data_IF_116652973533
#
_entry.id   IF_116652973533
#
_cell.length_a   1.000
_cell.length_b   1.000
_cell.length_c   1.000
_cell.angle_alpha   90.00
_cell.angle_beta   90.00
_cell.angle_gamma   90.00
#
_symmetry.space_group_name_H-M   'P 1'
#
loop_
_entity.id
_entity.type
_entity.pdbx_description
1 polymer ?
#
# COMPACT_ATOMS: atom_id res chain seq x y z
N UNK A 1 14.64 57.55 38.59
CA UNK A 1 15.43 57.16 37.12
C UNK A 1 14.97 55.43 36.88
N UNK A 2 14.13 55.01 37.20
CA UNK A 2 13.67 53.16 36.92
C UNK A 2 13.12 53.24 35.62
N UNK A 3 12.84 54.77 35.06
CA UNK A 3 11.80 54.09 33.43
C UNK A 3 12.49 54.47 32.65
N UNK A 4 13.59 53.95 32.23
CA UNK A 4 14.62 53.95 31.58
C UNK A 4 15.20 52.62 30.93
N UNK A 5 14.86 52.05 32.21
CA UNK A 5 16.02 50.75 31.99
C UNK A 5 14.88 49.85 31.60
N UNK A 6 13.65 49.89 32.40
CA UNK A 6 12.68 48.67 31.57
C UNK A 6 12.44 48.52 30.09
N UNK A 7 12.41 49.85 29.39
CA UNK A 7 12.14 49.91 28.20
C UNK A 7 13.06 49.53 27.17
N UNK A 8 14.23 49.36 27.38
CA UNK A 8 15.85 48.65 26.84
C UNK A 8 15.45 47.48 26.84
N UNK A 9 15.11 46.70 27.79
CA UNK A 9 14.64 45.57 27.77
C UNK A 9 13.85 44.45 26.94
N UNK A 10 12.53 45.70 27.32
CA UNK A 10 11.44 45.19 26.36
C UNK A 10 11.95 44.84 25.12
N UNK A 11 12.19 46.22 24.51
CA UNK A 11 12.87 46.49 22.95
C UNK A 11 13.93 45.04 22.51
N UNK A 12 14.70 44.81 23.68
CA UNK A 12 15.75 43.95 23.16
C UNK A 12 14.86 42.32 23.31
N UNK A 13 13.91 41.79 23.91
CA UNK A 13 12.97 40.95 24.23
C UNK A 13 12.24 41.20 22.72
N UNK A 14 11.66 41.96 22.56
CA UNK A 14 10.76 41.83 20.99
C UNK A 14 11.53 41.46 19.84
N UNK A 15 12.60 42.24 19.81
CA UNK A 15 13.53 42.49 19.04
C UNK A 15 14.71 40.39 18.48
N UNK A 16 14.64 39.43 19.63
CA UNK A 16 14.85 38.36 19.89
C UNK A 16 13.99 37.46 19.30
N UNK A 17 12.60 37.80 20.01
CA UNK A 17 11.23 36.80 19.30
C UNK A 17 11.23 37.27 18.01
N UNK A 18 11.09 38.47 17.08
CA UNK A 18 11.31 38.63 15.96
C UNK A 18 11.85 38.04 15.48
N UNK A 19 13.23 37.85 15.34
CA UNK A 19 14.33 36.90 14.76
C UNK A 19 14.54 36.10 15.11
N UNK A 20 13.62 35.30 15.79
CA UNK A 20 13.36 33.78 16.08
C UNK A 20 12.37 33.45 15.32
N UNK A 21 11.14 34.13 15.39
CA UNK A 21 9.97 33.98 14.41
C UNK A 21 10.54 33.91 13.23
N UNK A 22 11.28 34.78 12.33
CA UNK A 22 11.81 34.94 10.83
C UNK A 22 12.44 33.67 10.86
N UNK A 23 13.64 33.30 12.03
CA UNK A 23 14.44 32.03 11.24
C UNK A 23 13.48 31.03 11.28
N UNK A 24 12.44 30.92 12.18
CA UNK A 24 11.37 29.59 12.15
C UNK A 24 10.36 29.77 10.69
N UNK A 25 10.17 30.87 10.45
CA UNK A 25 9.70 30.65 9.34
C UNK A 25 10.66 30.50 7.86
N UNK A 26 11.59 30.67 7.93
CA UNK A 26 12.77 30.47 7.05
C UNK A 26 12.88 28.91 6.98
N UNK A 27 13.39 28.14 8.31
CA UNK A 27 13.12 27.04 8.23
C UNK A 27 12.27 26.09 7.86
N UNK A 28 10.84 26.71 7.98
CA UNK A 28 9.47 26.13 7.33
C UNK A 28 9.59 26.12 6.33
N UNK A 29 9.50 27.72 5.56
CA UNK A 29 9.98 27.84 3.89
C UNK A 29 11.02 26.32 3.06
N UNK A 30 12.35 26.50 4.31
CA UNK A 30 13.29 25.43 3.60
C UNK A 30 13.12 24.11 3.67
N UNK A 31 11.71 23.87 4.81
CA UNK A 31 11.79 22.60 4.90
C UNK A 31 10.61 22.01 3.42
N UNK A 32 9.81 23.48 3.35
CA UNK A 32 8.62 22.84 2.35
C UNK A 32 9.28 22.62 0.44
N UNK A 33 10.36 24.10 0.89
CA UNK A 33 11.12 23.49 -0.36
C UNK A 33 11.40 22.08 -1.05
N UNK A 34 12.52 21.59 0.15
CA UNK A 34 12.72 20.90 0.22
C UNK A 34 12.25 19.56 -0.06
N UNK A 35 10.59 19.34 0.62
CA UNK A 35 9.68 18.83 0.48
C UNK A 35 9.29 18.62 -0.89
N UNK A 36 8.86 19.63 -1.78
CA UNK A 36 8.60 20.29 -2.64
C UNK A 36 9.24 19.60 -3.92
N UNK A 37 10.77 19.67 -3.62
CA UNK A 37 11.81 19.38 -4.64
C UNK A 37 11.94 17.81 -4.23
N UNK A 38 11.35 17.05 -3.01
CA UNK A 38 11.89 15.57 -2.96
C UNK A 38 10.57 14.99 -3.77
N UNK A 39 9.29 15.46 -3.66
CA UNK A 39 7.65 15.28 -4.19
C UNK A 39 8.10 14.88 -5.91
N UNK A 40 8.87 16.01 -6.19
CA UNK A 40 9.03 16.36 -7.85
C UNK A 40 10.28 15.25 -8.16
N UNK A 41 11.11 15.28 -7.91
CA UNK A 41 12.09 14.37 -7.80
C UNK A 41 11.40 12.95 -7.70
N UNK A 42 10.45 12.30 -7.07
CA UNK A 42 9.87 10.96 -6.70
C UNK A 42 8.83 10.97 -7.43
N UNK A 43 8.13 12.10 -8.29
CA UNK A 43 7.06 11.63 -9.35
C UNK A 43 7.73 11.36 -10.47
N UNK A 44 9.45 11.65 -10.76
CA UNK A 44 9.46 11.36 -11.97
C UNK A 44 10.04 10.03 -12.80
N UNK A 45 9.44 9.94 -13.32
CA UNK A 45 9.44 8.34 -14.43
C UNK A 45 11.10 8.14 -14.17
N UNK A 46 11.63 8.72 -14.88
CA UNK A 46 13.25 8.44 -15.17
C UNK A 46 13.79 8.12 -14.23
N UNK A 47 13.46 9.04 -13.13
CA UNK A 47 14.12 8.96 -11.87
C UNK A 47 13.78 7.35 -11.07
N UNK A 48 12.42 7.27 -10.96
CA UNK A 48 12.32 6.08 -10.66
C UNK A 48 12.55 4.73 -11.68
N UNK A 49 12.71 4.86 -12.62
CA UNK A 49 13.66 3.84 -13.90
C UNK A 49 14.49 3.75 -13.19
N UNK A 50 15.57 4.14 -12.91
CA UNK A 50 17.20 5.07 -12.71
C UNK A 50 17.32 4.23 -11.80
N UNK A 51 16.25 4.77 -10.38
CA UNK A 51 16.86 4.37 -8.84
C UNK A 51 15.82 2.68 -8.56
N UNK A 52 15.51 2.39 -9.36
CA UNK A 52 14.48 0.79 -9.59
C UNK A 52 15.69 0.09 -10.04
N UNK A 53 16.58 0.43 -10.95
CA UNK A 53 17.42 -0.64 -11.94
C UNK A 53 18.90 -0.35 -10.73
N UNK A 54 18.90 0.57 -10.26
CA UNK A 54 20.07 0.47 -9.08
C UNK A 54 19.64 0.04 -7.96
N UNK A 55 18.62 -0.07 -7.82
CA UNK A 55 18.10 -1.69 -6.26
C UNK A 55 18.63 -2.90 -7.19
N UNK A 56 17.50 -2.96 -8.37
CA UNK A 56 17.36 -5.02 -8.72
C UNK A 56 19.31 -4.67 -8.64
N UNK A 57 20.46 -4.07 -9.09
CA UNK A 57 21.36 -4.37 -9.75
C UNK A 57 22.19 -4.38 -8.22
N UNK A 58 22.17 -3.86 -7.28
CA UNK A 58 22.79 -4.45 -5.82
C UNK A 58 22.38 -5.40 -5.24
N UNK A 59 20.75 -5.88 -5.63
CA UNK A 59 20.44 -7.16 -4.76
C UNK A 59 21.14 -8.19 -5.48
N UNK A 60 21.02 -8.29 -7.05
CA UNK A 60 21.70 -9.14 -7.92
C UNK A 60 23.18 -9.48 -7.36
N UNK A 61 24.10 -8.23 -7.44
CA UNK A 61 25.47 -8.41 -7.09
C UNK A 61 25.38 -9.00 -5.76
N UNK A 62 24.77 -8.84 -4.43
CA UNK A 62 24.63 -9.06 -2.89
C UNK A 62 23.99 -10.31 -3.23
N UNK A 63 23.50 -11.37 -3.99
CA UNK A 63 23.23 -12.45 -4.12
C UNK A 63 24.49 -13.20 -4.85
N UNK A 64 24.96 -12.84 -5.71
CA UNK A 64 26.14 -13.36 -6.10
C UNK A 64 27.32 -13.62 -5.17
N UNK A 65 27.51 -12.20 -4.48
CA UNK A 65 28.36 -12.30 -3.66
C UNK A 65 28.08 -12.88 -1.95
N UNK A 66 27.20 -13.64 -2.08
CA UNK A 66 26.72 -14.49 -0.85
C UNK A 66 28.13 -15.90 -0.88
N UNK A 67 28.01 -16.18 -1.78
CA UNK A 67 29.09 -17.06 -1.62
C UNK A 67 30.30 -17.44 -0.72
N UNK A 68 30.77 -15.90 -0.61
CA UNK A 68 32.07 -15.25 -0.25
C UNK A 68 31.75 -15.53 1.51
N UNK A 69 30.58 -15.19 1.69
CA UNK A 69 30.09 -14.76 3.21
C UNK A 69 30.43 -16.12 4.02
N UNK A 70 31.33 -15.35 5.54
CA UNK A 70 31.32 -16.44 6.46
C UNK A 70 30.08 -17.25 6.63
N UNK A 71 30.19 -18.77 6.64
CA UNK A 71 28.57 -19.04 7.62
C UNK A 71 28.07 -18.65 8.72
N UNK A 72 28.57 -18.14 9.53
CA UNK A 72 28.42 -17.71 10.53
C UNK A 72 27.39 -16.10 10.68
N UNK A 73 27.60 -15.50 9.65
CA UNK A 73 27.32 -14.61 9.14
C UNK A 73 26.11 -14.47 7.68
N UNK A 74 25.82 -15.81 7.40
CA UNK A 74 24.71 -15.62 6.34
C UNK A 74 23.77 -15.26 6.63
N UNK A 75 23.37 -15.69 8.04
CA UNK A 75 22.09 -15.23 8.62
C UNK A 75 21.54 -14.03 8.47
N UNK A 76 22.30 -13.04 8.91
CA UNK A 76 22.22 -11.92 9.14
C UNK A 76 22.31 -11.20 7.62
N UNK A 77 23.15 -11.49 6.84
CA UNK A 77 23.20 -11.39 5.11
C UNK A 77 21.83 -11.62 3.92
N UNK A 78 21.47 -12.40 4.80
CA UNK A 78 20.32 -12.73 3.83
C UNK A 78 18.83 -12.08 4.61
N UNK A 79 18.99 -11.84 5.85
CA UNK A 79 17.96 -10.80 6.71
C UNK A 79 17.87 -9.38 5.72
N UNK A 80 18.61 -9.08 5.33
CA UNK A 80 19.53 -8.07 4.87
C UNK A 80 18.72 -7.74 3.42
N UNK A 81 19.28 -8.95 2.77
CA UNK A 81 19.11 -9.00 1.38
C UNK A 81 17.40 -9.03 1.51
N UNK A 82 16.98 -9.45 2.41
CA UNK A 82 14.92 -9.48 1.63
C UNK A 82 14.16 -8.18 2.26
N UNK A 83 15.42 -7.68 3.29
CA UNK A 83 14.86 -6.21 3.55
C UNK A 83 14.95 -5.31 1.92
N UNK A 84 15.89 -5.94 1.83
CA UNK A 84 16.31 -4.55 0.32
C UNK A 84 15.48 -4.87 -0.68
N UNK A 85 15.29 -6.54 -0.66
CA UNK A 85 13.80 -6.53 -1.71
C UNK A 85 12.29 -6.25 -1.42
N UNK A 86 12.40 -6.13 0.12
CA UNK A 86 10.93 -5.46 0.62
C UNK A 86 11.38 -4.11 0.36
N UNK A 87 12.06 -3.12 0.37
CA UNK A 87 12.69 -1.54 0.06
C UNK A 87 12.16 -1.31 -1.10
N UNK A 88 12.34 -2.43 -2.20
CA UNK A 88 12.18 -2.19 -3.75
C UNK A 88 10.63 -2.12 -4.29
N UNK A 89 9.88 -3.15 -3.42
CA UNK A 89 8.39 -3.47 -3.40
C UNK A 89 7.87 -1.89 -2.53
N UNK A 90 8.49 -1.44 -1.71
CA UNK A 90 7.55 -0.38 -0.66
C UNK A 90 7.92 0.76 -2.08
N UNK A 91 9.35 0.96 -2.62
CA UNK A 91 9.58 2.00 -2.98
C UNK A 91 8.69 2.23 -4.45
N UNK A 92 8.67 0.75 -5.67
CA UNK A 92 7.38 0.92 -6.31
C UNK A 92 6.09 1.66 -6.04
N UNK A 93 5.74 0.78 -4.51
CA UNK A 93 4.38 0.66 -3.95
C UNK A 93 4.06 2.63 -3.86
N UNK A 94 5.12 3.73 -3.41
CA UNK A 94 5.21 4.96 -3.46
C UNK A 94 5.28 5.47 -4.89
N UNK A 95 5.85 5.07 -5.57
CA UNK A 95 5.91 5.07 -7.10
C UNK A 95 4.61 4.89 -7.85
N UNK A 96 3.93 4.25 -7.63
CA UNK A 96 2.86 3.53 -8.00
C UNK A 96 2.07 4.92 -8.50
N UNK A 97 2.13 5.73 -8.40
CA UNK A 97 1.13 7.30 -8.56
C UNK A 97 1.04 7.80 -9.66
N UNK A 98 2.26 7.56 -10.25
CA UNK A 98 3.21 8.19 -11.45
C UNK A 98 3.31 7.49 -12.70
N UNK A 99 3.62 5.94 -12.09
CA UNK A 99 3.89 4.94 -13.29
C UNK A 99 2.62 4.66 -14.11
N UNK A 100 2.83 4.27 -15.39
CA UNK A 100 2.03 3.37 -16.19
C UNK A 100 1.86 2.22 -15.98
N UNK A 101 0.68 1.77 -16.08
CA UNK A 101 0.66 -0.03 -15.24
C UNK A 101 1.37 -1.19 -16.05
N UNK A 102 1.77 -0.48 -17.14
CA UNK A 102 2.91 -1.56 -17.95
C UNK A 102 3.60 -1.09 -17.37
N UNK A 103 4.24 -0.28 -16.53
CA UNK A 103 5.54 0.05 -15.73
C UNK A 103 5.84 -0.62 -14.53
N UNK A 104 4.23 -0.76 -13.70
CA UNK A 104 4.19 -1.32 -12.66
C UNK A 104 4.01 -2.65 -12.71
N UNK A 105 3.36 -3.75 -13.92
CA UNK A 105 3.82 -4.71 -13.86
C UNK A 105 4.56 -5.44 -13.99
N UNK A 106 5.45 -4.83 -14.79
CA UNK A 106 7.27 -4.95 -15.65
C UNK A 106 7.84 -5.06 -14.10
N UNK A 107 7.83 -3.77 -12.68
CA UNK A 107 8.52 -3.98 -11.80
C UNK A 107 8.20 -4.91 -10.89
N UNK A 108 6.80 -5.29 -10.97
CA UNK A 108 6.34 -6.41 -10.14
C UNK A 108 6.91 -7.83 -10.46
N UNK A 109 7.08 -7.59 -12.04
CA UNK A 109 7.53 -8.91 -12.35
C UNK A 109 9.39 -9.36 -12.05
N UNK A 110 10.12 -7.62 -11.83
CA UNK A 110 11.36 -8.13 -11.76
C UNK A 110 11.59 -8.14 -10.27
N UNK A 111 10.59 -7.57 -9.21
CA UNK A 111 10.90 -8.11 -7.79
C UNK A 111 10.54 -9.78 -7.79
N UNK A 112 9.49 -9.81 -8.09
CA UNK A 112 8.88 -11.64 -7.81
C UNK A 112 10.20 -12.06 -8.49
N UNK A 113 10.97 -12.03 -9.26
CA UNK A 113 12.68 -12.96 -9.87
C UNK A 113 13.61 -12.86 -8.76
N UNK A 114 13.48 -11.28 -8.41
CA UNK A 114 14.56 -11.21 -7.36
C UNK A 114 14.90 -11.82 -6.16
N UNK A 115 12.82 -11.91 -5.89
CA UNK A 115 12.64 -12.64 -4.56
C UNK A 115 12.64 -14.09 -4.84
N UNK A 116 12.55 -14.83 -5.72
CA UNK A 116 12.46 -16.51 -5.92
C UNK A 116 14.63 -16.34 -5.92
N UNK A 117 15.14 -15.64 -6.75
CA UNK A 117 17.03 -15.68 -6.97
C UNK A 117 17.24 -15.49 -5.63
N UNK A 118 16.88 -14.90 -4.59
CA UNK A 118 17.05 -14.69 -3.27
C UNK A 118 16.95 -15.95 -2.21
N UNK A 119 15.61 -16.38 -2.76
CA UNK A 119 15.08 -17.56 -1.64
C UNK A 119 16.19 -19.02 -2.62
N UNK A 120 16.57 -19.20 -3.57
CA UNK A 120 16.94 -20.44 -4.47
C UNK A 120 17.90 -20.35 -3.82
N UNK A 121 18.93 -18.70 -3.36
CA UNK A 121 20.17 -18.51 -2.96
C UNK A 121 20.00 -19.37 -1.48
N UNK A 122 19.45 -18.89 -0.58
CA UNK A 122 19.13 -19.26 0.70
C UNK A 122 19.33 -21.13 1.00
N UNK A 123 18.29 -21.53 0.19
CA UNK A 123 18.05 -22.57 0.13
C UNK A 123 19.60 -23.88 -0.34
N UNK A 124 19.76 -23.31 -1.37
CA UNK A 124 21.64 -23.60 -1.96
C UNK A 124 22.46 -23.67 -0.42
N UNK A 125 22.28 -22.17 0.17
CA UNK A 125 23.93 -22.29 1.36
C UNK A 125 23.12 -22.48 2.59
N UNK A 126 21.54 -22.73 2.84
CA UNK A 126 21.34 -23.43 4.26
C UNK A 126 19.96 -24.22 3.93
N UNK A 127 20.76 -25.39 3.65
CA UNK A 127 19.64 -26.84 3.23
C UNK A 127 19.07 -26.75 4.43
N UNK A 128 17.92 -27.16 4.67
CA UNK A 128 17.44 -27.30 5.72
C UNK A 128 17.26 -29.16 5.99
N UNK A 129 17.85 -29.40 7.28
CA UNK A 129 18.15 -30.42 8.00
C UNK A 129 16.80 -31.33 7.64
N UNK A 130 17.02 -32.38 7.05
CA UNK A 130 15.77 -33.38 6.43
C UNK A 130 15.88 -33.94 7.76
N UNK A 131 15.04 -33.72 8.67
CA UNK A 131 14.75 -34.90 10.30
C UNK A 131 14.03 -36.11 9.31
N UNK A 132 15.23 -37.04 9.48
CA UNK A 132 14.91 -38.60 9.12
C UNK A 132 14.88 -39.31 10.25
N UNK A 133 13.26 -39.44 10.26
CA UNK A 133 12.65 -40.32 11.57
C UNK A 133 13.21 -42.00 10.94
N UNK A 134 14.30 -42.29 12.26
CA UNK A 134 15.26 -43.77 11.97
C UNK A 134 13.97 -44.33 12.13
N UNK A 135 13.45 -45.35 11.07
CA UNK A 135 12.68 -46.24 11.74
C UNK A 135 13.57 -47.60 11.78
N UNK A 136 13.49 -48.06 13.57
CA UNK A 136 14.14 -49.06 14.04
C UNK A 136 13.95 -50.26 13.31
N UNK A 137 15.02 -51.34 12.97
CA UNK A 137 14.89 -52.49 12.12
C UNK A 137 14.52 -53.46 13.47
N UNK A 138 13.36 -54.16 13.37
CA UNK A 138 13.38 -55.28 13.67
C UNK A 138 13.27 -56.44 13.05
N UNK A 139 13.84 -57.16 12.95
CA UNK A 139 13.67 -58.48 11.62
C UNK A 139 12.81 -59.48 11.56
N UNK A 140 12.45 -60.61 10.53
CA UNK A 140 11.49 -61.43 10.55
C UNK A 140 11.25 -61.48 9.08
N UNK A 141 11.36 -62.65 8.67
CA UNK A 141 11.83 -63.48 7.70
C UNK A 141 10.44 -63.57 6.78
N UNK A 142 10.75 -63.78 5.31
CA UNK A 142 10.38 -64.77 4.08
C UNK A 142 8.69 -64.68 4.10
N UNK A 143 8.15 -64.00 2.45
CA UNK A 143 8.08 -64.95 1.60
C UNK A 143 7.01 -64.14 0.71
N UNK A 144 7.29 -64.46 -0.56
CA UNK A 144 6.57 -64.86 -2.07
C UNK A 144 5.24 -64.55 -1.51
N UNK A 145 4.55 -63.75 -2.76
CA UNK A 145 4.07 -63.68 -4.07
C UNK A 145 3.51 -62.56 -4.71
N UNK A 146 3.61 -62.34 -6.34
CA UNK A 146 3.12 -61.49 -6.95
C UNK A 146 1.37 -61.41 -7.06
N UNK A 147 0.84 -60.28 -7.22
CA UNK A 147 -0.34 -59.78 -8.17
C UNK A 147 -0.26 -58.34 -8.44
N UNK A 148 -0.48 -58.19 -9.71
CA UNK A 148 -0.65 -56.87 -10.61
C UNK A 148 -1.47 -56.38 -10.09
N UNK A 149 -1.80 -54.81 -10.49
CA UNK A 149 -2.65 -54.13 -11.10
C UNK A 149 -3.89 -53.74 -10.16
N UNK A 150 -4.51 -52.01 -9.77
CA UNK A 150 -5.39 -51.15 -10.56
C UNK A 150 -4.87 -49.84 -9.54
N UNK A 151 -4.76 -49.13 -11.04
CA UNK A 151 -4.99 -47.63 -10.93
C UNK A 151 -6.02 -47.23 -10.03
N UNK A 152 -5.76 -46.26 -9.04
CA UNK A 152 -7.27 -45.22 -9.20
C UNK A 152 -6.36 -44.04 -8.20
N UNK A 153 -6.60 -43.11 -8.29
CA UNK A 153 -6.75 -41.80 -7.56
C UNK A 153 -5.58 -40.86 -6.70
N UNK A 154 -4.79 -40.17 -6.82
CA UNK A 154 -4.85 -39.26 -6.92
C UNK A 154 -5.10 -38.33 -4.91
N UNK A 155 -4.07 -37.63 -4.56
CA UNK A 155 -4.37 -36.25 -3.74
C UNK A 155 -3.83 -36.82 -2.29
N UNK A 156 -2.57 -36.32 -2.32
CA UNK A 156 -1.73 -36.04 -1.17
C UNK A 156 -0.57 -35.18 -1.14
N UNK A 157 -0.80 -34.07 -1.95
CA UNK A 157 0.11 -33.03 -2.24
C UNK A 157 -0.63 -32.16 -0.87
N UNK A 158 0.54 -32.63 0.18
CA UNK A 158 0.27 -31.56 1.44
C UNK A 158 1.17 -30.49 0.97
N UNK A 159 0.54 -29.36 0.67
CA UNK A 159 1.08 -27.90 -0.14
C UNK A 159 2.06 -27.65 1.53
N UNK A 160 2.94 -27.47 1.65
CA UNK A 160 4.38 -27.17 2.37
C UNK A 160 4.02 -25.86 1.69
N UNK A 161 3.28 -24.91 2.83
CA UNK A 161 2.85 -23.65 3.13
C UNK A 161 4.71 -22.94 2.83
N UNK A 162 5.13 -22.21 1.80
CA UNK A 162 5.85 -21.89 1.73
C UNK A 162 6.00 -20.56 2.85
N UNK A 163 7.76 -20.64 3.65
CA UNK A 163 7.59 -19.77 4.57
C UNK A 163 7.66 -18.64 4.46
N UNK A 164 7.72 -18.23 2.64
CA UNK A 164 7.47 -16.61 2.35
C UNK A 164 6.03 -16.46 2.16
N UNK A 165 5.04 -17.45 2.06
CA UNK A 165 3.71 -16.99 2.28
C UNK A 165 3.00 -16.40 3.62
N UNK A 166 3.93 -17.06 4.67
CA UNK A 166 3.54 -16.80 6.29
C UNK A 166 4.58 -15.58 6.36
N UNK A 167 5.63 -15.25 5.94
CA UNK A 167 6.24 -13.71 6.00
C UNK A 167 5.33 -12.42 5.21
N UNK A 168 4.90 -12.92 4.49
CA UNK A 168 4.06 -11.87 3.61
C UNK A 168 2.42 -11.49 4.32
N UNK A 169 2.05 -13.23 4.67
CA UNK A 169 0.97 -12.63 5.23
C UNK A 169 1.46 -12.25 6.70
N UNK A 170 2.29 -12.29 7.21
CA UNK A 170 2.70 -11.52 8.58
C UNK A 170 2.66 -10.01 8.64
N UNK A 171 3.10 -9.79 7.29
CA UNK A 171 2.78 -8.45 6.76
C UNK A 171 1.50 -7.75 6.55
N UNK A 172 0.69 -8.20 5.89
CA UNK A 172 -0.46 -8.14 5.22
C UNK A 172 -1.11 -7.71 6.50
N UNK A 173 -1.46 -6.39 6.74
CA UNK A 173 -2.35 -5.65 7.18
C UNK A 173 -3.78 -5.08 6.71
N UNK A 174 -5.21 -5.82 6.93
CA UNK A 174 -5.98 -5.53 6.56
C UNK A 174 -6.96 -7.04 6.53
N UNK A 175 -7.98 -6.82 5.48
CA UNK A 175 -8.93 -7.77 5.50
C UNK A 175 -8.46 -8.80 3.98
N UNK A 176 -8.87 -9.99 3.71
CA UNK A 176 -8.47 -10.88 2.77
C UNK A 176 -9.13 -11.98 2.75
N UNK A 177 -9.47 -12.49 1.65
CA UNK A 177 -10.06 -13.77 1.21
C UNK A 177 -11.68 -13.95 1.95
N UNK A 178 -12.57 -12.96 2.16
CA UNK A 178 -13.88 -12.97 2.75
C UNK A 178 -15.05 -12.66 2.39
N UNK A 179 -16.39 -13.64 2.48
CA UNK A 179 -17.71 -12.81 1.90
C UNK A 179 -18.78 -13.03 2.91
N UNK A 180 -19.83 -12.42 2.75
CA UNK A 180 -20.49 -12.07 3.21
C UNK A 180 -20.50 -11.43 4.73
N UNK A 181 -19.79 -10.54 5.36
CA UNK A 181 -19.43 -10.37 6.38
C UNK A 181 -19.12 -8.92 6.99
N UNK A 182 -19.09 -8.11 8.06
CA UNK A 182 -19.00 -6.61 8.13
C UNK A 182 -17.97 -7.30 8.58
N UNK A 183 -16.79 -6.18 8.08
CA UNK A 183 -15.48 -6.09 8.76
C UNK A 183 -15.06 -5.12 9.30
N UNK A 184 -14.23 -4.91 10.71
CA UNK A 184 -14.23 -3.49 11.63
C UNK A 184 -12.93 -3.87 11.67
N UNK A 185 -12.08 -2.62 11.51
CA UNK A 185 -10.98 -2.43 12.00
C UNK A 185 -10.38 -0.73 12.78
N UNK A 186 -10.32 -0.72 14.13
CA UNK A 186 -10.63 0.23 15.04
C UNK A 186 -9.15 1.56 14.52
N UNK A 187 -9.44 2.56 15.40
CA UNK A 187 -8.62 3.39 14.86
C UNK A 187 -7.47 3.25 15.27
N UNK A 188 -7.07 2.81 16.56
CA UNK A 188 -5.47 2.61 17.02
C UNK A 188 -4.75 1.52 16.31
N UNK A 189 -5.66 0.71 15.69
CA UNK A 189 -4.76 -0.27 14.76
C UNK A 189 -4.81 0.25 13.88
N UNK A 190 -5.19 0.77 12.85
CA UNK A 190 -5.07 1.64 11.83
C UNK A 190 -3.61 2.74 11.71
N UNK A 191 -3.70 3.18 12.81
CA UNK A 191 -2.72 4.60 13.03
C UNK A 191 -1.58 4.38 12.36
N UNK A 192 -1.39 5.34 11.21
CA UNK A 192 -0.06 5.20 10.23
C UNK A 192 0.08 3.73 9.46
N UNK A 193 -0.59 3.12 9.81
CA UNK A 193 -0.64 1.89 8.74
C UNK A 193 -0.90 2.00 7.16
N UNK A 194 -0.49 1.03 6.84
CA UNK A 194 -0.72 0.70 5.19
C UNK A 194 -1.95 -0.52 5.30
N UNK A 195 -3.63 -0.03 4.72
CA UNK A 195 -5.18 -0.82 5.06
C UNK A 195 -4.84 -1.62 4.00
N UNK A 196 -4.46 -3.19 3.76
CA UNK A 196 -4.84 -3.88 2.40
C UNK A 196 -6.17 -4.48 2.68
N UNK A 197 -6.98 -4.46 1.31
CA UNK A 197 -8.63 -4.89 1.51
C UNK A 197 -8.33 -6.17 0.11
N UNK A 198 -8.26 -7.43 0.08
CA UNK A 198 -8.37 -7.96 -1.21
C UNK A 198 -8.98 -8.69 -0.88
N UNK A 199 -9.38 -9.53 -2.62
CA UNK A 199 -10.78 -10.82 -2.49
C UNK A 199 -11.73 -10.61 -1.89
N UNK A 200 -12.64 -9.50 -1.44
CA UNK A 200 -13.90 -9.53 -0.94
C UNK A 200 -15.10 -9.69 -1.76
N UNK A 201 -16.00 -10.47 -1.43
CA UNK A 201 -17.30 -10.47 -1.69
C UNK A 201 -18.78 -10.18 -0.93
N UNK A 202 -19.52 -9.07 -0.95
CA UNK A 202 -20.79 -9.17 -0.22
C UNK A 202 -20.43 -8.57 1.19
N UNK A 203 -19.14 -7.99 1.33
CA UNK A 203 -19.05 -7.52 2.75
C UNK A 203 -19.00 -5.97 2.96
N UNK A 204 -18.98 -5.58 3.90
CA UNK A 204 -19.20 -4.01 4.72
C UNK A 204 -17.86 -4.14 5.70
N UNK A 205 -16.92 -2.80 5.10
CA UNK A 205 -15.32 -2.71 5.41
C UNK A 205 -15.83 -1.43 6.59
N UNK A 206 -15.18 -1.60 7.33
CA UNK A 206 -15.38 -0.12 8.49
C UNK A 206 -14.78 0.04 8.97
N UNK A 207 -13.03 0.99 8.40
CA UNK A 207 -11.95 1.35 8.93
C UNK A 207 -12.00 2.82 9.44
N UNK A 208 -12.27 3.37 10.69
CA UNK A 208 -12.24 4.50 10.81
C UNK A 208 -11.44 4.82 11.86
N UNK A 209 -10.31 5.45 11.28
CA UNK A 209 -8.76 5.86 12.01
C UNK A 209 -8.18 6.53 10.82
N UNK A 210 -6.74 6.38 10.71
CA UNK A 210 -6.10 7.14 9.88
C UNK A 210 -4.90 6.23 9.29
N UNK A 211 -5.34 5.35 8.37
CA UNK A 211 -4.21 4.71 7.77
C UNK A 211 -3.80 5.81 6.79
N UNK A 212 -2.28 5.40 6.42
CA UNK A 212 -0.91 5.75 6.15
C UNK A 212 -1.84 5.84 4.52
N UNK A 213 -1.81 4.37 3.74
CA UNK A 213 -2.22 4.04 2.74
C UNK A 213 -3.64 3.50 2.45
N UNK A 214 -4.04 2.77 1.37
CA UNK A 214 -4.79 2.15 1.32
C UNK A 214 -4.87 1.74 -0.15
N UNK A 215 -4.84 0.31 0.19
CA UNK A 215 -4.82 -0.75 -1.06
C UNK A 215 -5.81 -1.56 -1.35
N UNK A 216 -6.94 -1.14 -2.09
CA UNK A 216 -7.56 -2.29 -2.36
C UNK A 216 -7.68 -3.10 -3.89
N UNK A 217 -8.27 -3.96 -4.01
CA UNK A 217 -8.27 -5.13 -4.81
C UNK A 217 -9.14 -6.23 -4.96
N UNK A 218 -9.59 -6.60 -6.01
CA UNK A 218 -10.55 -7.78 -6.43
C UNK A 218 -11.60 -7.91 -5.60
N UNK A 219 -12.69 -6.29 -5.55
CA UNK A 219 -13.60 -6.60 -4.58
C UNK A 219 -15.19 -6.69 -5.64
N UNK A 220 -16.01 -7.33 -5.11
CA UNK A 220 -17.51 -7.40 -5.39
C UNK A 220 -19.01 -7.42 -4.46
N UNK A 221 -19.27 -6.55 -5.13
CA UNK A 221 -20.88 -6.38 -4.15
C UNK A 221 -20.47 -5.78 -3.16
N UNK A 222 -19.23 -4.71 -3.00
CA UNK A 222 -18.91 -4.45 -1.66
C UNK A 222 -18.75 -3.07 -0.86
N UNK A 223 -19.47 -2.61 0.06
CA UNK A 223 -18.87 -1.40 0.66
C UNK A 223 -17.70 -1.11 1.69
N UNK A 224 -17.07 -0.14 1.38
CA UNK A 224 -16.02 0.41 1.98
C UNK A 224 -15.66 1.67 2.28
N UNK A 225 -15.69 2.03 3.68
CA UNK A 225 -15.38 3.07 4.38
C UNK A 225 -14.18 2.86 4.83
N UNK A 226 -13.62 4.31 4.80
CA UNK A 226 -12.66 4.36 5.35
C UNK A 226 -12.22 6.00 5.86
N UNK A 227 -11.86 5.92 7.08
CA UNK A 227 -11.52 7.25 7.82
C UNK A 227 -10.35 8.24 7.17
N UNK A 228 -9.95 9.16 6.97
CA UNK A 228 -8.88 10.04 6.50
C UNK A 228 -7.58 9.35 6.36
N UNK A 229 -7.28 9.36 5.13
CA UNK A 229 -5.85 8.66 4.80
C UNK A 229 -4.54 9.71 4.21
N UNK A 230 -3.25 9.47 5.26
CA UNK A 230 -2.84 10.42 4.70
C UNK A 230 -1.58 10.84 3.75
N UNK A 231 -2.08 9.70 2.79
CA UNK A 231 -1.26 9.90 1.60
C UNK A 231 -2.43 9.25 0.45
N UNK A 232 -2.42 8.37 -0.26
CA UNK A 232 -2.80 7.68 -1.11
C UNK A 232 -3.82 6.50 -1.19
N UNK A 233 -4.82 6.35 -1.70
CA UNK A 233 -5.35 5.24 -2.21
C UNK A 233 -5.32 4.97 -3.46
N UNK A 234 -5.30 3.75 -3.78
CA UNK A 234 -5.18 2.33 -4.88
C UNK A 234 -5.95 1.80 -4.99
N UNK A 235 -6.90 1.48 -6.00
CA UNK A 235 -8.29 0.96 -6.01
C UNK A 235 -8.25 0.12 -7.01
N UNK A 236 -8.33 -1.51 -7.62
CA UNK A 236 -8.32 -1.72 -8.59
C UNK A 236 -9.12 -2.87 -8.57
N UNK A 237 -9.67 -3.27 -9.79
CA UNK A 237 -10.52 -4.62 -10.24
C UNK A 237 -11.55 -4.31 -9.26
N UNK A 238 -12.27 -3.81 -9.04
CA UNK A 238 -13.59 -3.52 -8.38
C UNK A 238 -14.83 -3.62 -9.44
N UNK A 239 -15.72 -4.35 -8.88
CA UNK A 239 -17.60 -4.37 -9.69
C UNK A 239 -18.32 -3.94 -8.81
N UNK A 240 -19.31 -3.30 -8.68
CA UNK A 240 -20.78 -3.14 -7.73
C UNK A 240 -20.26 -2.58 -6.13
N UNK A 241 -19.22 -1.77 -6.38
CA UNK A 241 -18.76 -1.45 -4.67
C UNK A 241 -19.28 0.10 -4.74
N UNK A 242 -19.08 0.23 -3.62
CA UNK A 242 -19.70 1.71 -2.96
C UNK A 242 -18.30 1.80 -2.06
N UNK A 243 -16.88 3.21 -2.43
CA UNK A 243 -16.48 3.36 -1.46
C UNK A 243 -16.18 5.15 -0.84
N UNK A 244 -16.37 4.91 0.29
CA UNK A 244 -15.94 6.53 1.43
C UNK A 244 -15.03 6.83 1.72
N UNK A 245 -14.24 7.68 1.15
CA UNK A 245 -12.65 7.38 1.02
C UNK A 245 -12.22 9.03 1.02
N UNK A 246 -11.14 9.44 1.76
CA UNK A 246 -10.43 10.73 2.24
C UNK A 246 -8.62 10.37 2.14
N UNK A 247 -8.27 11.29 0.68
CA UNK A 247 -6.76 10.90 0.78
C UNK A 247 -6.41 12.28 0.15
N UNK A 248 -4.86 12.22 -0.05
CA UNK A 248 -4.28 13.29 -0.70
C UNK A 248 -4.56 12.66 -2.41
N UNK A 249 -4.00 11.25 -2.26
CA UNK A 249 -4.56 11.17 -4.10
C UNK A 249 -5.10 10.02 -4.19
N UNK A 250 -6.04 9.94 -5.62
CA UNK A 250 -6.84 8.56 -5.77
C UNK A 250 -6.38 8.18 -6.98
N UNK A 251 -5.97 6.88 -7.46
CA UNK A 251 -5.96 6.02 -8.43
C UNK A 251 -6.42 5.08 -8.47
N UNK A 252 -7.76 4.67 -9.66
CA UNK A 252 -8.89 3.60 -10.11
C UNK A 252 -8.32 2.57 -11.65
N UNK A 253 -8.21 1.40 -11.06
CA UNK A 253 -7.54 0.92 -12.07
C UNK A 253 -9.06 -0.13 -12.46
N UNK A 254 -9.28 -0.97 -13.35
CA UNK A 254 -10.72 -1.53 -13.89
C UNK A 254 -11.52 -2.29 -13.23
N UNK A 255 -11.73 -0.86 -12.66
CA UNK A 255 -13.22 -0.54 -11.95
C UNK A 255 -14.48 -0.21 -12.84
N UNK A 256 -15.75 -1.12 -12.18
CA UNK A 256 -16.85 -0.86 -12.90
C UNK A 256 -18.17 -1.08 -12.25
N UNK A 257 -19.29 0.04 -12.29
CA UNK A 257 -20.69 0.07 -11.68
C UNK A 257 -20.31 0.20 -10.41
N UNK A 258 -19.18 1.27 -9.91
CA UNK A 258 -18.67 1.54 -8.70
C UNK A 258 -18.95 2.89 -8.01
N UNK A 259 -19.54 3.69 -7.17
CA UNK A 259 -19.84 4.82 -6.72
C UNK A 259 -18.58 5.35 -4.96
N UNK A 260 -18.29 6.46 -6.06
CA UNK A 260 -17.06 6.63 -4.92
C UNK A 260 -17.62 7.99 -4.19
N UNK A 261 -17.56 8.47 -2.98
CA UNK A 261 -17.77 9.09 -1.90
C UNK A 261 -16.76 10.17 -1.98
N UNK A 262 -15.95 10.83 -2.14
CA UNK A 262 -14.47 11.32 -1.71
C UNK A 262 -14.24 12.73 -1.14
N UNK A 263 -13.24 12.78 -0.62
CA UNK A 263 -12.41 13.66 -0.19
C UNK A 263 -11.11 13.86 -0.68
N UNK A 264 -10.69 14.01 -1.78
CA UNK A 264 -9.35 14.38 -1.94
C UNK A 264 -8.80 15.67 -2.53
N UNK A 265 -7.42 15.60 -2.31
CA UNK A 265 -6.46 17.21 -2.86
C UNK A 265 -5.82 17.26 -3.71
N UNK A 266 -6.03 16.31 -4.50
CA UNK A 266 -5.55 15.66 -5.79
C UNK A 266 -6.47 15.23 -6.90
N UNK A 267 -6.61 15.50 -8.47
CA UNK A 267 -7.60 15.07 -9.31
C UNK A 267 -7.24 13.35 -8.98
N UNK A 268 -8.46 13.10 -9.29
CA UNK A 268 -8.72 11.49 -8.89
C UNK A 268 -8.53 10.97 -10.81
N UNK A 269 -7.00 10.13 -10.24
CA UNK A 269 -7.30 9.27 -11.92
C UNK A 269 -8.11 8.09 -11.86
N UNK A 270 -9.02 7.76 -13.27
CA UNK A 270 -9.86 6.24 -13.67
C UNK A 270 -8.53 6.08 -14.58
N UNK A 271 -8.27 4.70 -14.96
CA UNK A 271 -7.49 3.89 -15.86
C UNK A 271 -8.54 2.65 -16.31
N UNK A 272 -8.85 2.64 -17.37
CA UNK A 272 -10.05 1.83 -17.95
C UNK A 272 -11.11 1.25 -17.16
N UNK A 273 -11.63 2.10 -16.72
CA UNK A 273 -13.11 2.14 -15.77
C UNK A 273 -14.23 2.26 -16.72
N UNK A 274 -15.45 1.60 -16.04
CA UNK A 274 -16.65 2.04 -16.83
C UNK A 274 -17.86 2.39 -15.49
N UNK A 275 -18.28 3.24 -16.46
CA UNK A 275 -19.78 3.37 -15.51
C UNK A 275 -19.38 3.73 -13.76
N UNK A 276 -18.81 4.59 -13.50
CA UNK A 276 -18.28 5.09 -12.13
C UNK A 276 -18.80 5.92 -12.13
N UNK A 277 -19.09 6.34 -10.49
CA UNK A 277 -19.81 7.65 -10.40
C UNK A 277 -19.16 8.35 -9.00
N UNK A 278 -19.17 9.47 -8.49
CA UNK A 278 -18.67 10.48 -7.79
C UNK A 278 -19.36 11.16 -6.54
N UNK A 279 -19.03 11.14 -5.99
CA UNK A 279 -20.06 12.46 -4.98
C UNK A 279 -18.71 12.57 -4.52
N UNK A 280 -19.49 14.02 -3.27
CA UNK A 280 -18.44 14.36 -2.17
C UNK A 280 -18.70 13.40 -1.01
N UNK A 281 -17.52 13.90 0.02
CA UNK A 281 -17.14 12.44 0.81
C UNK A 281 -18.47 13.17 2.01
N UNK A 282 -19.33 12.08 2.73
CA UNK A 282 -20.17 12.90 3.15
C UNK A 282 -20.36 12.36 4.83
N UNK A 283 -19.38 11.47 5.21
CA UNK A 283 -19.36 10.89 6.91
C UNK A 283 -19.08 11.34 7.62
N UNK A 284 -20.35 11.02 8.73
CA UNK A 284 -19.63 11.74 10.01
C UNK A 284 -19.68 10.72 11.03
N UNK A 285 -18.89 11.03 12.14
CA UNK A 285 -18.79 10.44 12.77
C UNK A 285 -17.86 11.38 14.08
N UNK A 286 -17.97 10.88 15.52
CA UNK A 286 -17.30 11.90 16.50
C UNK A 286 -15.82 12.30 16.02
N UNK A 287 -14.86 11.46 15.94
CA UNK A 287 -13.26 10.82 15.95
C UNK A 287 -13.04 11.87 14.45
N UNK A 288 -13.94 12.22 13.33
CA UNK A 288 -13.73 12.23 12.10
C UNK A 288 -12.48 13.81 12.08
N UNK A 289 -13.01 14.97 12.48
CA UNK A 289 -11.96 16.17 13.15
C UNK A 289 -10.48 16.04 13.33
N UNK A 290 -10.55 14.65 14.19
CA UNK A 290 -9.35 14.44 14.98
C UNK A 290 -8.24 13.57 13.91
N UNK A 291 -9.08 12.80 13.32
CA UNK A 291 -8.90 11.89 11.98
C UNK A 291 -8.45 12.59 11.17
N UNK A 292 -8.84 13.84 10.71
CA UNK A 292 -8.34 14.52 9.61
C UNK A 292 -6.81 15.38 10.03
N UNK A 293 -7.24 16.09 11.42
CA UNK A 293 -5.46 16.37 11.70
C UNK A 293 -4.61 15.49 11.63
N UNK A 294 -4.77 14.34 12.22
CA UNK A 294 -3.82 13.20 12.09
C UNK A 294 -3.05 12.75 10.78
N UNK A 295 -4.03 13.00 9.64
CA UNK A 295 -3.94 12.75 8.14
C UNK A 295 -3.26 13.60 7.89
N UNK A 296 -2.97 14.96 7.90
CA UNK A 296 -2.28 16.41 7.68
C UNK A 296 -3.50 16.53 6.35
N UNK A 297 -4.53 16.18 5.83
CA UNK A 297 -5.42 16.63 4.71
C UNK A 297 -5.84 17.86 4.83
N UNK A 298 -6.42 18.83 3.78
CA UNK A 298 -6.47 19.94 3.71
C UNK A 298 -8.20 20.30 3.30
N UNK A 299 -9.33 20.00 4.73
CA UNK A 299 -10.37 20.38 4.89
C UNK A 299 -11.20 21.48 3.82
N UNK A 300 -9.67 22.60 3.66
CA UNK A 300 -10.98 23.25 2.41
C UNK A 300 -10.84 23.02 0.87
N UNK A 301 -9.48 22.15 0.94
CA UNK A 301 -9.20 21.88 -0.65
C UNK A 301 -10.19 20.11 -1.19
N UNK A 302 -11.00 20.39 -1.79
CA UNK A 302 -11.62 18.86 -2.33
C UNK A 302 -12.38 18.82 -3.71
N UNK A 303 -11.07 17.91 -4.21
CA UNK A 303 -11.22 17.87 -5.85
C UNK A 303 -11.90 16.47 -5.97
N UNK A 304 -13.14 16.22 -5.41
CA UNK A 304 -14.13 14.82 -5.55
C UNK A 304 -14.79 14.90 -6.94
N UNK A 305 -14.69 15.99 -8.05
CA UNK A 305 -15.36 16.17 -9.27
C UNK A 305 -14.44 16.27 -10.10
N UNK A 306 -13.15 16.64 -9.87
CA UNK A 306 -12.13 16.62 -10.78
C UNK A 306 -11.23 15.20 -11.09
N UNK A 307 -12.03 14.68 -11.92
CA UNK A 307 -11.80 13.20 -12.68
C UNK A 307 -11.01 13.17 -13.57
N UNK A 308 -9.84 13.09 -13.76
CA UNK A 308 -8.78 12.74 -15.11
C UNK A 308 -8.63 11.03 -15.14
N UNK A 309 -9.74 11.28 -16.56
CA UNK A 309 -9.56 9.49 -17.35
C UNK A 309 -8.28 9.59 -18.20
N UNK A 310 -7.59 8.56 -17.92
CA UNK A 310 -6.23 8.61 -18.82
C UNK A 310 -7.05 7.38 -20.11
N UNK A 311 -7.53 6.34 -19.97
CA UNK A 311 -7.60 5.93 -21.43
C UNK A 311 -8.82 7.30 -22.47
N UNK A 312 -9.25 8.20 -22.09
CA UNK A 312 -10.50 9.11 -22.37
C UNK A 312 -9.27 9.93 -23.24
N UNK A 313 -8.69 10.31 -24.57
CA UNK A 313 -7.75 10.80 -24.99
C UNK A 313 -8.44 11.82 -26.13
N UNK A 314 -9.71 12.43 -26.16
CA UNK A 314 -10.32 13.25 -26.58
C UNK A 314 -10.68 14.36 -25.64
N UNK A 315 -9.87 15.37 -25.49
CA UNK A 315 -9.87 16.75 -24.64
C UNK A 315 -11.41 17.82 -24.64
N UNK A 316 -11.69 17.17 -25.76
CA UNK A 316 -13.05 18.00 -26.18
C UNK A 316 -14.26 17.38 -25.70
N UNK A 317 -14.36 16.14 -25.37
CA UNK A 317 -15.29 15.70 -24.98
C UNK A 317 -15.28 15.18 -23.25
N UNK A 318 -16.58 14.81 -23.07
CA UNK A 318 -16.57 14.56 -21.49
C UNK A 318 -15.93 12.82 -21.54
N UNK A 319 -15.38 12.77 -20.85
CA UNK A 319 -15.29 11.29 -21.09
C UNK A 319 -16.75 10.47 -20.58
N UNK A 320 -16.85 9.25 -21.27
CA UNK A 320 -18.47 8.47 -20.73
C UNK A 320 -18.07 7.79 -19.83
N UNK A 321 -17.14 7.16 -19.52
CA UNK A 321 -17.07 6.41 -18.19
C UNK A 321 -17.07 6.53 -16.89
N UNK A 322 -17.61 7.75 -16.70
CA UNK A 322 -17.69 8.46 -15.25
C UNK A 322 -18.94 9.50 -15.34
N UNK A 323 -19.10 9.91 -14.50
CA UNK A 323 -21.05 10.63 -13.91
C UNK A 323 -20.49 11.13 -12.69
N UNK A 324 -21.07 12.11 -12.49
CA UNK A 324 -21.66 12.57 -11.09
C UNK A 324 -22.82 11.77 -10.38
N UNK A 325 -23.20 11.40 -9.31
CA UNK A 325 -24.29 11.20 -8.20
C UNK A 325 -24.97 12.18 -8.30
N UNK A 326 -26.34 12.53 -8.84
CA UNK A 326 -27.12 13.46 -8.14
C UNK A 326 -27.57 13.33 -7.06
N UNK A 327 -27.64 14.82 -6.40
CA UNK A 327 -27.95 14.95 -5.11
C UNK A 327 -28.65 14.11 -4.04
N UNK A 328 -29.65 13.52 -4.80
CA UNK A 328 -31.03 12.96 -4.41
C UNK A 328 -30.72 11.67 -4.01
N UNK A 329 -29.94 11.22 -4.71
CA UNK A 329 -29.40 9.81 -5.01
C UNK A 329 -28.22 9.68 -3.69
N UNK A 330 -27.77 10.85 -3.39
CA UNK A 330 -26.73 10.44 -2.37
C UNK A 330 -26.53 9.82 -0.87
N UNK A 331 -25.72 9.17 -0.66
CA UNK A 331 -26.33 8.13 0.79
C UNK A 331 -25.27 9.45 1.70
N UNK A 332 -26.25 9.07 2.96
CA UNK A 332 -25.91 10.43 4.11
C UNK A 332 -25.40 9.12 5.59
N UNK A 333 -25.87 8.13 5.54
CA UNK A 333 -26.29 7.28 6.83
C UNK A 333 -25.45 6.07 6.36
N UNK A 334 -24.01 5.87 6.27
CA UNK A 334 -22.98 4.99 6.26
C UNK A 334 -23.19 4.16 7.14
N UNK A 335 -23.00 4.07 8.38
CA UNK A 335 -22.87 3.49 9.89
C UNK A 335 -24.16 2.84 10.00
N UNK A 336 -24.92 3.09 9.69
CA UNK A 336 -26.41 2.29 9.99
C UNK A 336 -26.30 1.09 9.36
#
# INVERSE_FOLDING_TARGET
MNASVESGTQAQILERMKKRTEEMAQRAEVRRQQKQGQAAMSENVDYFQETFQNMKDDIERKVDDAGNIKKAQLLDYFDELVKDVQQMQDFLNESNMFLASFQVKKAQEHIKTLNNLVHAKIDEMQPKKKFGFGKKKAGGEKSTKAKEIKKDGVDGCSKEKNTLDEIIEKQFFGFKDQSNQTLIKSAEELDNRQLNIQNLDNCKVIALGNPSTLQVASLKNCTVIVGPTSRSAFIKDCINCKFIIACQQLRIHDTKNTQFYLHVTGAAIIENCHDVKFAPYTIKYPELKEHYCKSGLDLKTNYWDKIEDFHWLNENEKSPNWSVIPEKERIDNWLK
#
